data_IF_179207624690
#
_entry.id   IF_179207624690
#
_cell.length_a   1.000
_cell.length_b   1.000
_cell.length_c   1.000
_cell.angle_alpha   90.00
_cell.angle_beta   90.00
_cell.angle_gamma   90.00
#
_symmetry.space_group_name_H-M   'P 1'
#
loop_
_entity.id
_entity.type
_entity.pdbx_description
1 polymer ?
#
# COMPACT_ATOMS: atom_id res chain seq x y z
N UNK A 1 -56.15 -21.97 -43.22
CA UNK A 1 -56.43 -23.50 -43.46
C UNK A 1 -57.16 -24.05 -42.26
N UNK A 2 -56.93 -23.97 -40.96
CA UNK A 2 -57.96 -24.84 -40.24
C UNK A 2 -59.39 -24.12 -40.55
N UNK A 3 -59.36 -22.69 -40.03
CA UNK A 3 -60.81 -22.20 -40.18
C UNK A 3 -61.38 -22.59 -41.76
N UNK A 4 -60.92 -22.74 -42.88
CA UNK A 4 -61.31 -23.67 -44.00
C UNK A 4 -61.83 -24.90 -43.73
N UNK A 5 -60.78 -25.55 -43.17
CA UNK A 5 -61.27 -27.04 -42.93
C UNK A 5 -62.68 -27.15 -42.31
N UNK A 6 -62.58 -25.99 -41.11
CA UNK A 6 -63.58 -26.32 -40.30
C UNK A 6 -64.92 -25.79 -40.99
N UNK A 7 -64.81 -24.76 -41.64
CA UNK A 7 -66.20 -24.48 -42.81
C UNK A 7 -66.39 -25.53 -43.73
N UNK A 8 -65.35 -26.52 -44.21
CA UNK A 8 -65.74 -27.52 -44.81
C UNK A 8 -66.41 -28.59 -43.98
N UNK A 9 -66.11 -29.07 -43.36
CA UNK A 9 -66.89 -29.81 -41.90
C UNK A 9 -68.45 -29.35 -42.09
N UNK A 10 -68.35 -27.98 -41.35
CA UNK A 10 -69.82 -27.75 -40.81
C UNK A 10 -70.34 -27.59 -41.77
N UNK A 11 -70.13 -27.53 -43.66
CA UNK A 11 -71.25 -27.29 -44.41
C UNK A 11 -71.56 -28.95 -44.96
N UNK A 12 -70.49 -29.77 -44.52
CA UNK A 12 -70.87 -31.20 -45.00
C UNK A 12 -71.71 -31.97 -43.72
N UNK A 13 -71.85 -31.07 -42.40
CA UNK A 13 -72.51 -31.47 -41.68
C UNK A 13 -73.90 -30.77 -41.72
N UNK A 14 -74.34 -29.59 -42.02
CA UNK A 14 -75.47 -29.27 -42.77
C UNK A 14 -76.03 -29.71 -43.58
N UNK A 15 -75.62 -29.79 -44.29
CA UNK A 15 -76.20 -30.50 -45.70
C UNK A 15 -76.38 -32.16 -45.44
N UNK A 16 -75.67 -33.09 -44.20
CA UNK A 16 -76.33 -33.68 -44.09
C UNK A 16 -77.16 -34.31 -43.10
N UNK A 17 -77.36 -32.99 -42.45
CA UNK A 17 -78.68 -32.52 -41.67
C UNK A 17 -79.63 -32.32 -42.50
N UNK A 18 -79.46 -31.65 -43.63
CA UNK A 18 -80.99 -31.11 -44.08
C UNK A 18 -81.37 -32.55 -45.30
N UNK A 19 -80.50 -33.68 -45.64
CA UNK A 19 -80.73 -34.58 -46.05
C UNK A 19 -81.02 -35.49 -45.00
N UNK A 20 -81.11 -35.49 -43.83
CA UNK A 20 -81.44 -36.39 -42.77
C UNK A 20 -83.09 -35.85 -42.51
N UNK A 21 -82.89 -34.97 -42.47
CA UNK A 21 -84.47 -34.01 -42.41
C UNK A 21 -85.44 -34.43 -43.47
N UNK A 22 -85.07 -34.15 -44.81
CA UNK A 22 -85.97 -34.67 -46.31
C UNK A 22 -86.23 -35.96 -45.70
N UNK A 23 -85.28 -37.03 -45.38
CA UNK A 23 -85.20 -38.11 -45.21
C UNK A 23 -86.83 -38.54 -43.78
N UNK A 24 -86.46 -37.50 -42.78
CA UNK A 24 -87.39 -37.94 -42.04
C UNK A 24 -89.05 -37.82 -42.57
N UNK A 25 -88.96 -36.54 -43.33
CA UNK A 25 -90.38 -36.08 -44.36
C UNK A 25 -90.43 -37.27 -44.74
N UNK A 26 -90.08 -37.69 -45.69
CA UNK A 26 -90.21 -38.82 -46.66
C UNK A 26 -90.68 -40.17 -46.10
N UNK A 27 -89.76 -40.67 -44.83
CA UNK A 27 -90.41 -41.76 -43.93
C UNK A 27 -91.64 -41.24 -43.37
N UNK A 28 -92.25 -40.09 -42.86
CA UNK A 28 -93.22 -39.64 -42.35
C UNK A 28 -94.87 -39.98 -43.05
N UNK A 29 -93.63 -39.56 -44.43
CA UNK A 29 -95.46 -39.63 -46.21
C UNK A 29 -95.28 -41.48 -46.28
N UNK A 30 -94.89 -42.15 -45.65
CA UNK A 30 -94.60 -43.80 -46.24
C UNK A 30 -95.62 -44.61 -45.17
N UNK A 31 -95.66 -43.70 -43.71
CA UNK A 31 -96.64 -44.52 -43.15
C UNK A 31 -95.91 -45.37 -41.97
N UNK A 32 -97.09 -46.50 -41.42
CA UNK A 32 -96.01 -47.54 -40.22
C UNK A 32 -94.80 -48.49 -41.24
N UNK A 33 -94.69 -48.56 -42.87
CA UNK A 33 -93.38 -49.20 -43.70
C UNK A 33 -92.42 -48.51 -43.51
N UNK A 34 -92.31 -47.24 -42.93
CA UNK A 34 -91.12 -46.70 -42.66
C UNK A 34 -90.47 -46.63 -41.25
N UNK A 35 -91.09 -46.50 -40.01
CA UNK A 35 -90.95 -46.28 -38.90
C UNK A 35 -89.31 -46.32 -38.46
N UNK A 36 -88.64 -47.64 -38.87
CA UNK A 36 -87.31 -47.90 -39.23
C UNK A 36 -86.21 -47.01 -39.29
N UNK A 37 -87.05 -45.79 -40.68
CA UNK A 37 -85.98 -44.93 -41.59
C UNK A 37 -86.26 -43.72 -40.82
N UNK A 38 -87.03 -43.58 -40.08
CA UNK A 38 -87.60 -42.38 -39.35
C UNK A 38 -86.59 -42.01 -38.27
N UNK A 39 -86.45 -43.36 -37.38
CA UNK A 39 -85.55 -43.49 -36.61
C UNK A 39 -83.82 -43.29 -36.41
N UNK A 40 -83.61 -43.69 -37.80
CA UNK A 40 -82.33 -43.63 -38.61
C UNK A 40 -82.32 -41.94 -38.82
N UNK A 41 -83.24 -41.73 -39.49
CA UNK A 41 -83.36 -39.85 -40.07
C UNK A 41 -83.00 -38.78 -38.78
N UNK A 42 -83.37 -39.48 -37.70
CA UNK A 42 -83.43 -38.87 -36.22
C UNK A 42 -82.13 -38.68 -36.07
N UNK A 43 -81.56 -40.23 -36.05
CA UNK A 43 -80.23 -40.37 -35.35
C UNK A 43 -79.08 -39.25 -35.89
N UNK A 44 -79.25 -39.44 -37.56
CA UNK A 44 -78.08 -38.98 -38.62
C UNK A 44 -78.26 -37.31 -38.58
N UNK A 45 -79.87 -36.75 -38.33
CA UNK A 45 -79.73 -35.26 -37.35
C UNK A 45 -79.09 -34.93 -36.28
N UNK A 46 -79.08 -35.37 -35.20
CA UNK A 46 -78.96 -35.60 -34.07
C UNK A 46 -77.07 -35.28 -34.23
N UNK A 47 -76.68 -36.49 -35.12
CA UNK A 47 -75.48 -36.46 -35.44
C UNK A 47 -74.30 -35.51 -36.10
N UNK A 48 -75.15 -34.48 -37.06
CA UNK A 48 -74.87 -33.80 -37.73
C UNK A 48 -74.73 -32.75 -36.75
N UNK A 49 -76.00 -32.36 -36.37
CA UNK A 49 -75.77 -31.28 -35.33
C UNK A 49 -74.65 -31.30 -34.56
N UNK A 50 -74.39 -32.20 -33.47
CA UNK A 50 -73.08 -32.23 -32.84
C UNK A 50 -71.77 -32.38 -33.77
N UNK A 51 -71.90 -32.51 -34.38
CA UNK A 51 -71.27 -32.58 -35.34
C UNK A 51 -70.25 -31.11 -35.86
N UNK A 52 -71.21 -30.13 -36.48
CA UNK A 52 -71.23 -28.69 -36.18
C UNK A 52 -70.76 -28.03 -34.81
N UNK A 53 -71.59 -28.63 -33.70
CA UNK A 53 -71.17 -27.94 -32.27
C UNK A 53 -69.49 -28.31 -31.99
N UNK A 54 -69.40 -29.36 -32.31
CA UNK A 54 -67.77 -29.97 -32.06
C UNK A 54 -66.60 -29.53 -33.07
N UNK A 55 -67.07 -28.95 -33.90
CA UNK A 55 -66.12 -28.57 -35.07
C UNK A 55 -66.07 -27.38 -34.82
N UNK A 56 -66.72 -26.64 -34.18
CA UNK A 56 -67.01 -24.86 -33.34
C UNK A 56 -65.52 -24.78 -32.38
N UNK A 57 -66.08 -26.03 -31.28
CA UNK A 57 -65.40 -26.07 -30.37
C UNK A 57 -63.85 -26.19 -30.91
N UNK A 58 -63.71 -27.39 -31.91
CA UNK A 58 -62.12 -27.53 -31.60
C UNK A 58 -61.43 -26.69 -32.43
N UNK A 59 -62.30 -25.86 -33.73
CA UNK A 59 -61.63 -24.67 -34.30
C UNK A 59 -61.43 -23.33 -33.27
N UNK A 60 -61.94 -23.03 -32.36
CA UNK A 60 -61.67 -21.85 -31.74
C UNK A 60 -61.14 -22.28 -30.66
N UNK A 61 -60.61 -23.84 -30.10
CA UNK A 61 -60.07 -24.23 -29.35
C UNK A 61 -57.89 -23.80 -30.09
N UNK A 62 -58.33 -24.27 -31.21
CA UNK A 62 -57.20 -23.96 -32.18
C UNK A 62 -56.64 -23.04 -32.58
N UNK A 63 -57.80 -21.84 -32.45
CA UNK A 63 -57.43 -20.61 -32.29
C UNK A 63 -56.66 -19.84 -31.24
N UNK A 64 -57.10 -20.41 -30.28
CA UNK A 64 -56.61 -19.92 -28.77
C UNK A 64 -55.29 -20.52 -28.91
N UNK A 65 -54.96 -22.13 -29.39
CA UNK A 65 -53.49 -22.56 -29.23
C UNK A 65 -52.86 -21.48 -30.17
N UNK A 66 -53.14 -21.24 -31.30
CA UNK A 66 -51.99 -20.80 -32.05
C UNK A 66 -51.75 -19.34 -31.80
N UNK A 67 -53.20 -18.09 -31.03
CA UNK A 67 -52.53 -17.01 -29.99
C UNK A 67 -50.95 -17.50 -29.42
N UNK A 68 -52.22 -18.58 -28.54
CA UNK A 68 -50.55 -18.85 -27.45
C UNK A 68 -49.09 -19.05 -27.58
N UNK A 69 -49.00 -19.65 -28.98
CA UNK A 69 -47.71 -20.11 -30.02
C UNK A 69 -47.26 -19.35 -30.34
N UNK A 70 -47.60 -17.72 -30.57
CA UNK A 70 -47.40 -16.91 -31.09
C UNK A 70 -46.48 -15.98 -29.88
N UNK A 71 -47.81 -15.64 -29.24
CA UNK A 71 -47.15 -15.37 -27.65
C UNK A 71 -45.88 -15.95 -26.96
N UNK A 72 -45.51 -17.29 -27.00
CA UNK A 72 -44.83 -18.38 -26.43
C UNK A 72 -43.78 -17.94 -27.26
N UNK A 73 -43.46 -17.67 -28.54
CA UNK A 73 -42.79 -17.41 -29.73
C UNK A 73 -41.46 -16.09 -29.39
N UNK A 74 -43.00 -14.95 -29.00
CA UNK A 74 -42.68 -13.63 -28.89
C UNK A 74 -41.69 -13.76 -27.92
N UNK A 75 -42.11 -14.14 -27.01
CA UNK A 75 -41.43 -14.32 -25.03
C UNK A 75 -40.56 -14.75 -25.02
N UNK A 76 -40.24 -16.17 -26.26
CA UNK A 76 -38.79 -17.06 -26.21
C UNK A 76 -37.36 -16.11 -27.12
N UNK A 77 -38.12 -15.17 -27.66
CA UNK A 77 -37.35 -14.36 -29.01
C UNK A 77 -36.99 -13.02 -28.19
N UNK A 78 -37.48 -12.48 -27.31
CA UNK A 78 -37.18 -11.44 -26.37
C UNK A 78 -36.11 -12.32 -25.21
N UNK A 79 -36.39 -13.27 -24.63
CA UNK A 79 -35.57 -13.78 -23.69
C UNK A 79 -34.22 -14.34 -23.92
N UNK A 80 -33.99 -14.83 -25.36
CA UNK A 80 -32.77 -14.85 -26.48
C UNK A 80 -32.67 -13.52 -26.60
N UNK A 81 -33.07 -12.21 -27.13
CA UNK A 81 -32.26 -10.79 -26.98
C UNK A 81 -31.33 -10.61 -25.54
N UNK A 82 -32.24 -11.08 -24.64
CA UNK A 82 -31.44 -10.84 -23.54
C UNK A 82 -30.83 -11.11 -22.64
N UNK A 83 -30.46 -12.74 -23.61
CA UNK A 83 -29.86 -13.99 -23.00
C UNK A 83 -27.93 -13.06 -24.35
N UNK A 84 -28.26 -12.60 -25.08
CA UNK A 84 -27.32 -12.13 -25.87
C UNK A 84 -26.88 -10.84 -25.51
N UNK A 85 -27.78 -10.16 -25.39
CA UNK A 85 -26.94 -8.93 -24.63
C UNK A 85 -25.85 -9.33 -23.00
N UNK A 86 -26.56 -10.07 -22.42
CA UNK A 86 -25.96 -10.78 -21.43
C UNK A 86 -24.63 -11.09 -21.15
N UNK A 87 -24.88 -12.12 -22.50
CA UNK A 87 -23.60 -12.98 -23.06
C UNK A 87 -22.25 -11.59 -23.29
N UNK A 88 -22.93 -11.11 -24.07
CA UNK A 88 -21.66 -9.74 -24.69
C UNK A 88 -21.25 -8.70 -23.37
N UNK A 89 -22.06 -8.59 -22.55
CA UNK A 89 -21.45 -7.44 -21.12
C UNK A 89 -20.55 -8.56 -20.09
N UNK A 90 -20.74 -9.70 -20.25
CA UNK A 90 -19.78 -10.89 -19.69
C UNK A 90 -18.67 -10.99 -20.42
N UNK A 91 -18.43 -10.96 -21.44
CA UNK A 91 -17.69 -11.10 -22.37
C UNK A 91 -16.72 -9.53 -22.26
N UNK A 92 -17.41 -8.85 -22.13
CA UNK A 92 -16.56 -6.98 -22.23
C UNK A 92 -15.92 -7.02 -20.76
N UNK A 93 -16.84 -7.68 -19.93
CA UNK A 93 -16.02 -7.47 -18.19
C UNK A 93 -14.88 -8.33 -18.39
N UNK A 94 -14.88 -9.81 -18.86
CA UNK A 94 -13.82 -10.10 -19.24
C UNK A 94 -12.46 -9.89 -19.49
N UNK A 95 -12.90 -8.77 -20.75
CA UNK A 95 -11.53 -8.40 -21.32
C UNK A 95 -11.30 -6.83 -20.33
N UNK A 96 -11.97 -6.70 -19.74
CA UNK A 96 -11.71 -5.54 -18.46
C UNK A 96 -10.81 -6.38 -17.72
N UNK A 97 -11.09 -7.41 -16.95
CA UNK A 97 -10.75 -8.03 -15.76
C UNK A 97 -9.01 -8.37 -16.29
N UNK A 98 -9.18 -8.95 -17.76
CA UNK A 98 -7.76 -9.27 -18.08
C UNK A 98 -7.17 -8.29 -18.52
N UNK A 99 -7.36 -7.23 -19.02
CA UNK A 99 -6.29 -5.52 -18.55
C UNK A 99 -5.71 -5.81 -17.32
N UNK A 100 -7.14 -5.29 -16.62
CA UNK A 100 -6.60 -4.90 -15.25
C UNK A 100 -5.60 -6.16 -14.42
N UNK A 101 -5.53 -7.58 -14.92
CA UNK A 101 -4.61 -8.40 -14.31
C UNK A 101 -3.60 -8.37 -15.03
N UNK A 102 -3.18 -8.02 -16.88
CA UNK A 102 -2.07 -7.82 -17.40
C UNK A 102 -1.12 -6.37 -15.92
N UNK A 103 -1.95 -5.21 -16.08
CA UNK A 103 -1.56 -4.04 -15.41
C UNK A 103 -1.01 -4.58 -13.73
N UNK A 104 -2.02 -5.31 -13.40
CA UNK A 104 -1.72 -5.91 -12.31
C UNK A 104 0.20 -6.90 -12.18
N UNK A 105 -0.08 -7.85 -13.38
CA UNK A 105 1.44 -8.23 -13.32
C UNK A 105 2.53 -7.41 -13.51
N UNK A 106 2.32 -5.80 -14.03
CA UNK A 106 3.05 -5.03 -14.58
C UNK A 106 3.63 -4.36 -13.46
N UNK A 107 2.36 -4.29 -12.62
CA UNK A 107 2.90 -3.48 -10.81
C UNK A 107 3.35 -4.51 -10.15
N UNK A 108 3.16 -5.85 -10.21
CA UNK A 108 3.94 -6.51 -9.17
C UNK A 108 5.23 -6.82 -9.40
N UNK A 109 5.78 -6.59 -10.68
CA UNK A 109 6.68 -6.47 -11.22
C UNK A 109 7.89 -5.46 -10.72
N UNK A 110 7.01 -3.83 -10.74
CA UNK A 110 8.01 -3.29 -10.39
C UNK A 110 7.84 -2.83 -8.89
N UNK A 111 7.03 -3.82 -8.27
CA UNK A 111 7.41 -4.23 -6.90
C UNK A 111 8.48 -4.69 -6.15
N UNK A 112 8.34 -6.17 -7.29
CA UNK A 112 9.44 -6.94 -6.54
C UNK A 112 11.09 -5.98 -7.37
N UNK A 113 10.71 -5.39 -8.44
CA UNK A 113 12.34 -4.76 -8.52
C UNK A 113 12.66 -3.29 -7.69
N UNK A 114 11.75 -3.10 -6.64
CA UNK A 114 11.65 -1.83 -5.43
C UNK A 114 12.61 -2.70 -4.59
N UNK A 115 11.55 -3.81 -4.55
CA UNK A 115 12.09 -4.69 -2.88
C UNK A 115 13.66 -4.70 -2.95
N UNK A 116 13.83 -5.37 -4.39
CA UNK A 116 15.62 -5.64 -4.21
C UNK A 116 16.00 -4.23 -4.17
N UNK A 117 16.01 -3.23 -4.49
CA UNK A 117 16.31 -2.01 -4.50
C UNK A 117 16.63 -1.90 -3.00
N UNK A 118 15.54 -1.99 -2.35
CA UNK A 118 15.13 -1.37 -1.36
C UNK A 118 16.19 -2.26 -0.11
N UNK A 119 16.28 -3.92 -0.22
CA UNK A 119 17.45 -4.75 0.01
C UNK A 119 19.01 -4.31 -0.17
N UNK A 120 18.95 -3.73 -1.37
CA UNK A 120 20.51 -3.41 -1.38
C UNK A 120 20.82 -1.80 -0.61
N UNK A 121 19.75 -0.96 -0.26
CA UNK A 121 19.77 0.10 0.26
C UNK A 121 20.03 -0.26 1.67
N UNK A 122 19.02 -1.05 2.16
CA UNK A 122 19.64 -1.91 3.44
C UNK A 122 20.46 -2.36 3.96
N UNK A 123 22.01 -3.18 3.21
CA UNK A 123 22.37 -3.67 2.71
C UNK A 123 23.95 -2.38 3.17
N UNK A 124 23.59 -1.87 2.26
CA UNK A 124 24.52 -0.17 2.28
C UNK A 124 24.85 0.27 3.56
N UNK A 125 23.22 0.41 4.59
CA UNK A 125 23.12 1.67 5.49
C UNK A 125 23.64 0.66 7.26
N UNK A 126 23.28 -0.82 6.95
CA UNK A 126 24.20 -1.89 7.94
C UNK A 126 25.42 -1.37 7.42
N UNK A 127 26.30 -1.51 6.38
CA UNK A 127 27.72 -1.49 6.31
C UNK A 127 28.24 0.25 6.79
N UNK A 128 26.99 1.23 6.76
CA UNK A 128 27.37 2.49 6.65
C UNK A 128 27.45 2.45 8.42
N UNK A 129 26.10 2.01 9.04
CA UNK A 129 26.34 1.97 10.58
C UNK A 129 27.65 0.92 11.44
N UNK A 130 27.56 0.36 10.53
CA UNK A 130 29.41 -0.18 11.08
C UNK A 130 30.32 0.65 11.32
N UNK A 131 30.48 0.92 9.56
CA UNK A 131 31.59 2.37 9.61
C UNK A 131 31.75 3.40 10.86
N UNK A 132 30.17 3.59 10.88
CA UNK A 132 30.28 4.60 11.72
C UNK A 132 30.73 4.07 13.47
N UNK A 133 30.00 3.08 13.43
CA UNK A 133 30.75 2.64 15.13
C UNK A 133 31.80 2.50 15.40
N UNK A 134 32.29 1.55 14.61
CA UNK A 134 34.29 2.07 14.42
C UNK A 134 34.65 3.42 14.73
N UNK A 135 34.13 4.48 13.69
CA UNK A 135 34.38 5.62 13.97
C UNK A 135 34.28 6.31 15.29
N UNK A 136 33.06 6.35 16.18
CA UNK A 136 32.80 6.50 17.35
C UNK A 136 33.78 5.40 17.91
N UNK A 137 34.15 4.69 17.80
CA UNK A 137 35.30 3.75 18.59
C UNK A 137 36.63 4.44 18.41
N UNK A 138 37.02 4.97 17.48
CA UNK A 138 38.04 5.79 17.53
C UNK A 138 37.66 7.26 18.28
N UNK A 139 36.86 8.10 18.35
CA UNK A 139 36.60 9.29 18.85
C UNK A 139 36.50 9.34 20.37
N UNK A 140 36.40 7.62 20.70
CA UNK A 140 36.27 7.52 22.26
C UNK A 140 37.68 7.39 22.83
N UNK A 141 38.76 6.68 22.09
CA UNK A 141 39.85 6.56 21.75
C UNK A 141 40.68 7.92 22.05
N UNK A 142 40.50 8.90 21.19
CA UNK A 142 40.89 10.10 20.96
C UNK A 142 40.47 10.93 22.64
N UNK A 143 39.53 10.79 22.91
CA UNK A 143 39.00 11.75 24.17
C UNK A 143 39.80 10.93 25.70
N UNK A 144 40.19 9.54 25.43
CA UNK A 144 40.50 8.73 26.27
C UNK A 144 42.16 9.51 26.60
N UNK A 145 42.68 9.74 25.46
CA UNK A 145 44.09 9.97 25.17
C UNK A 145 44.62 11.41 25.20
N UNK A 146 43.15 12.45 25.39
CA UNK A 146 43.21 13.99 25.58
C UNK A 146 42.60 13.62 26.90
N UNK A 147 42.09 12.80 27.48
CA UNK A 147 42.04 13.58 29.38
C UNK A 147 43.35 13.29 30.00
N UNK A 148 43.98 12.12 29.55
CA UNK A 148 45.56 11.85 29.70
C UNK A 148 46.05 12.95 29.69
N UNK A 149 46.48 13.55 28.61
CA UNK A 149 47.33 14.38 28.57
C UNK A 149 46.53 15.63 29.35
N UNK A 150 45.29 15.79 29.60
CA UNK A 150 44.90 16.88 30.58
C UNK A 150 45.91 17.06 31.71
N UNK A 151 45.65 15.35 32.31
CA UNK A 151 46.05 15.11 33.21
C UNK A 151 47.89 15.02 33.73
N UNK A 152 48.50 15.38 32.45
CA UNK A 152 49.69 15.19 32.49
C UNK A 152 50.34 16.47 32.46
N UNK A 153 49.57 17.27 31.90
CA UNK A 153 49.88 19.18 32.23
C UNK A 153 49.16 19.35 33.12
N UNK A 154 48.46 19.17 33.84
CA UNK A 154 47.91 19.69 35.15
C UNK A 154 48.94 19.15 36.16
N UNK A 155 49.46 18.06 36.53
CA UNK A 155 50.54 17.52 37.29
C UNK A 155 52.02 18.56 36.56
N UNK A 156 52.39 18.70 35.10
CA UNK A 156 53.20 19.42 35.46
C UNK A 156 53.18 20.49 35.62
N UNK A 157 52.34 21.21 35.50
CA UNK A 157 51.66 22.68 36.22
C UNK A 157 51.70 22.82 37.26
N UNK A 158 51.72 21.75 38.13
CA UNK A 158 51.73 21.63 39.65
C UNK A 158 53.54 21.60 40.27
N UNK A 159 54.20 20.61 39.54
CA UNK A 159 55.83 20.99 39.37
C UNK A 159 56.28 22.56 38.93
N UNK A 160 55.94 22.55 37.72
CA UNK A 160 56.61 24.13 37.40
C UNK A 160 56.20 25.31 38.60
N UNK A 161 54.86 25.32 39.62
CA UNK A 161 54.73 26.18 40.46
C UNK A 161 55.66 26.02 41.84
N UNK A 162 56.09 24.62 41.77
CA UNK A 162 56.85 24.23 43.04
C UNK A 162 58.23 24.50 42.90
N UNK A 163 58.82 24.31 41.54
CA UNK A 163 59.95 24.92 40.95
C UNK A 163 60.07 26.27 40.89
N UNK A 164 58.77 27.16 40.55
CA UNK A 164 58.89 28.27 40.56
C UNK A 164 59.20 29.38 41.93
N UNK A 165 58.18 28.25 42.83
CA UNK A 165 58.55 28.69 44.35
C UNK A 165 59.61 28.43 45.18
N UNK A 166 60.73 27.70 44.62
CA UNK A 166 62.01 27.54 44.76
C UNK A 166 62.87 28.15 44.15
N UNK A 167 62.56 28.64 43.02
CA UNK A 167 63.72 29.91 42.22
C UNK A 167 63.20 31.32 42.94
N UNK A 168 62.34 31.37 43.31
CA UNK A 168 61.99 32.94 44.01
C UNK A 168 62.73 32.88 44.95
N UNK A 169 62.50 31.41 46.07
CA UNK A 169 63.68 31.82 47.53
C UNK A 169 64.85 31.45 47.38
N UNK A 170 65.42 30.97 46.10
CA UNK A 170 66.81 30.91 45.53
C UNK A 170 67.06 32.79 45.09
N UNK A 171 66.27 33.42 44.59
CA UNK A 171 66.40 34.63 44.55
C UNK A 171 66.66 35.91 45.76
N UNK A 172 65.36 35.39 46.74
CA UNK A 172 65.64 36.33 47.73
C UNK A 172 66.95 35.35 48.58
N UNK A 173 67.50 34.34 48.59
CA UNK A 173 68.79 34.55 49.20
C UNK A 173 70.11 35.30 48.60
N UNK A 174 69.97 35.08 47.18
CA UNK A 174 70.78 35.95 46.31
C UNK A 174 71.04 37.44 46.98
N UNK A 175 69.85 37.81 46.98
CA UNK A 175 69.40 39.38 47.24
C UNK A 175 70.09 39.38 48.33
N UNK A 176 69.79 38.68 49.48
CA UNK A 176 70.16 38.89 51.36
C UNK A 176 71.64 38.79 51.06
N UNK A 177 71.95 37.96 50.42
CA UNK A 177 73.92 37.55 50.53
C UNK A 177 74.27 39.01 49.71
N UNK A 178 73.60 39.40 48.98
CA UNK A 178 74.58 40.60 47.88
C UNK A 178 74.32 42.14 48.89
N UNK A 179 73.11 42.25 49.73
CA UNK A 179 72.94 43.42 50.40
C UNK A 179 73.82 43.06 51.53
N UNK A 180 74.75 41.96 52.07
CA UNK A 180 75.53 41.45 53.17
C UNK A 180 77.24 41.93 52.38
N UNK A 181 76.93 41.21 51.25
CA UNK A 181 78.31 41.50 50.21
C UNK A 181 78.55 42.92 50.62
N UNK A 182 77.59 43.73 50.22
CA UNK A 182 77.85 45.12 50.22
C UNK A 182 78.28 45.88 51.73
N UNK A 183 77.22 45.70 53.10
CA UNK A 183 77.70 45.85 53.98
C UNK A 183 79.16 45.26 54.46
N UNK A 184 79.30 44.20 53.71
CA UNK A 184 81.21 43.79 54.41
C UNK A 184 81.88 44.89 53.87
N UNK A 185 81.74 45.07 52.32
CA UNK A 185 82.55 46.62 51.95
C UNK A 185 82.64 47.24 52.42
N UNK A 186 81.89 47.70 52.41
CA UNK A 186 81.56 49.21 52.92
C UNK A 186 82.35 48.86 54.94
N UNK A 187 82.28 47.95 55.52
CA UNK A 187 82.96 48.18 56.47
C UNK A 187 84.74 47.53 56.05
N UNK A 188 85.03 46.89 55.34
CA UNK A 188 86.64 47.28 55.22
C UNK A 188 86.73 47.84 54.57
N UNK A 189 85.93 49.14 53.40
CA UNK A 189 86.37 50.32 53.17
C UNK A 189 86.79 51.14 54.61
N UNK A 190 85.78 51.03 54.83
CA UNK A 190 85.97 51.70 56.57
C UNK A 190 87.45 51.33 57.49
N UNK A 191 87.50 50.04 57.67
CA UNK A 191 88.51 49.80 58.35
C UNK A 191 90.15 49.83 56.92
N UNK A 192 90.31 50.15 56.07
CA UNK A 192 91.05 50.27 55.29
C UNK A 192 91.44 51.77 55.31
N UNK A 193 90.47 52.51 55.66
CA UNK A 193 90.75 54.29 55.79
C UNK A 193 91.24 54.19 57.23
N UNK A 194 90.89 53.61 57.92
CA UNK A 194 91.45 53.60 59.63
C UNK A 194 93.05 53.26 59.85
N UNK A 195 93.37 52.09 59.19
CA UNK A 195 94.48 51.72 58.35
C UNK A 195 95.49 52.62 58.24
N UNK A 196 94.91 53.36 57.01
CA UNK A 196 95.55 54.35 56.18
C UNK A 196 95.83 55.71 57.13
N UNK A 197 94.97 56.16 57.62
CA UNK A 197 94.95 57.20 58.89
C UNK A 197 96.28 56.57 59.75
N UNK A 198 95.97 55.51 60.73
CA UNK A 198 96.99 55.20 61.24
C UNK A 198 98.66 54.43 60.85
N UNK A 199 98.36 54.38 59.60
CA UNK A 199 100.17 54.13 59.13
C UNK A 199 100.35 55.38 59.00
N UNK A 200 99.72 56.68 58.59
CA UNK A 200 100.22 58.14 58.33
C UNK A 200 100.65 58.63 59.40
N UNK A 201 99.94 58.55 60.32
CA UNK A 201 100.32 58.41 61.96
C UNK A 201 101.46 58.21 62.56
N UNK A 202 101.95 56.44 62.50
CA UNK A 202 103.32 56.07 62.55
C UNK A 202 104.36 56.34 62.04
N UNK A 203 104.02 56.75 60.13
CA UNK A 203 104.96 57.56 59.50
C UNK A 203 105.19 59.18 60.11
N UNK A 204 104.27 59.45 60.36
CA UNK A 204 104.81 61.42 60.74
C UNK A 204 105.66 60.98 62.57
N UNK A 205 104.81 59.75 63.38
CA UNK A 205 106.23 59.84 64.45
C UNK A 205 107.39 59.03 64.15
N UNK A 206 107.69 58.25 63.10
CA UNK A 206 108.81 57.71 62.83
C UNK A 206 109.97 58.60 62.17
N UNK A 207 109.03 60.01 61.59
CA UNK A 207 110.01 61.15 60.84
C UNK A 207 110.58 62.06 62.08
N UNK A 208 109.66 62.23 63.62
CA UNK A 208 109.83 63.14 64.41
C UNK A 208 110.93 61.99 65.51
N UNK A 209 111.19 60.86 65.72
CA UNK A 209 112.20 59.88 66.20
C UNK A 209 113.58 59.92 65.43
N UNK A 210 113.88 60.32 63.70
CA UNK A 210 114.52 60.51 62.85
C UNK A 210 115.32 61.35 63.10
N UNK A 211 115.21 62.71 64.45
CA UNK A 211 115.63 63.74 64.26
C UNK A 211 116.81 63.37 65.73
#
# INVERSE_FOLDING_TARGET
RVKEIGSVICEIANHTNLLALNAAIEAARAGEAARGFAVVADEVKRLAERSVNSTREITGFIERMQLDTEQAVDLSRRVLDDIVASVRKTTDLVGEVYTATQEQSSGAQQIVSTALNMQNVTRQLAYAAKEQANGAGEIMRAVEMMNQMTQQVADGSREQKQGGDLVVKAVERIAQVAQQNLSSAEQLSSATLALANEADRLQKMSEVFRL
#
